data_IF_859544932676
#
_entry.id   IF_859544932676
#
_cell.length_a   1.000
_cell.length_b   1.000
_cell.length_c   1.000
_cell.angle_alpha   90.00
_cell.angle_beta   90.00
_cell.angle_gamma   90.00
#
_symmetry.space_group_name_H-M   'P 1'
#
loop_
_entity.id
_entity.type
_entity.pdbx_description
1 polymer ?
#
# COMPACT_ATOMS: atom_id res chain seq x y z
N UNK A 1 -61.19 -18.11 14.01
CA UNK A 1 -60.25 -16.97 14.90
C UNK A 1 -59.10 -17.29 14.92
N UNK A 2 -58.45 -16.95 13.22
CA UNK A 2 -57.19 -16.91 13.43
C UNK A 2 -56.15 -15.79 13.87
N UNK A 3 -55.39 -16.12 14.94
CA UNK A 3 -54.08 -14.81 15.18
C UNK A 3 -52.74 -15.75 14.70
N UNK A 4 -52.96 -14.90 13.41
CA UNK A 4 -51.41 -14.88 12.68
C UNK A 4 -50.57 -14.00 13.41
N UNK A 5 -49.77 -14.52 14.04
CA UNK A 5 -48.82 -13.87 14.93
C UNK A 5 -47.63 -13.28 13.81
N UNK A 6 -47.58 -12.12 13.56
CA UNK A 6 -46.63 -11.04 12.67
C UNK A 6 -45.53 -11.00 13.77
N UNK A 7 -44.40 -11.90 14.00
CA UNK A 7 -42.97 -12.32 14.91
C UNK A 7 -42.16 -11.81 13.53
N UNK A 8 -41.59 -10.35 13.75
CA UNK A 8 -40.91 -10.35 13.44
C UNK A 8 -39.07 -10.63 13.11
N UNK A 9 -38.97 -10.91 11.86
CA UNK A 9 -37.53 -11.52 11.24
C UNK A 9 -36.83 -10.48 11.25
N UNK A 10 -36.37 -10.63 12.75
CA UNK A 10 -35.20 -9.78 12.75
C UNK A 10 -34.04 -10.06 11.55
N UNK A 11 -33.99 -9.45 10.58
CA UNK A 11 -32.84 -9.51 9.57
C UNK A 11 -31.30 -9.22 10.14
N UNK A 12 -31.01 -10.44 10.87
CA UNK A 12 -29.57 -10.21 11.05
C UNK A 12 -28.79 -9.77 9.51
N UNK A 13 -28.26 -9.06 10.06
CA UNK A 13 -27.57 -8.56 8.40
C UNK A 13 -26.14 -9.77 9.08
N UNK A 14 -26.36 -10.81 9.27
CA UNK A 14 -24.56 -11.71 9.13
C UNK A 14 -23.33 -11.20 7.84
N UNK A 15 -23.31 -10.10 7.58
CA UNK A 15 -22.68 -9.91 6.40
C UNK A 15 -21.48 -9.32 6.44
N UNK A 16 -20.55 -9.08 7.55
CA UNK A 16 -19.53 -8.50 7.73
C UNK A 16 -17.99 -9.61 7.97
N UNK A 17 -18.92 -11.04 8.32
CA UNK A 17 -17.79 -11.94 7.99
C UNK A 17 -16.79 -12.43 7.02
N UNK A 18 -17.39 -12.49 6.01
CA UNK A 18 -16.86 -13.22 4.78
C UNK A 18 -16.50 -12.38 3.72
N UNK A 19 -16.07 -11.45 3.72
CA UNK A 19 -15.52 -10.32 3.04
C UNK A 19 -13.79 -10.77 3.25
N UNK A 20 -13.25 -10.89 4.46
CA UNK A 20 -12.23 -11.11 4.98
C UNK A 20 -11.66 -12.90 4.59
N UNK A 21 -12.25 -13.69 4.19
CA UNK A 21 -11.72 -14.99 3.50
C UNK A 21 -11.69 -15.23 2.24
N UNK A 22 -12.86 -14.36 1.61
CA UNK A 22 -12.65 -14.23 0.19
C UNK A 22 -11.45 -13.99 -0.73
N UNK A 23 -11.15 -15.46 -1.26
CA UNK A 23 -10.29 -15.52 -1.99
C UNK A 23 -9.41 -14.69 -2.91
N UNK A 24 -10.23 -13.65 -3.04
CA UNK A 24 -9.96 -12.36 -4.76
C UNK A 24 -9.40 -11.60 -3.48
N UNK A 25 -9.92 -11.13 -2.34
CA UNK A 25 -9.40 -10.18 -1.56
C UNK A 25 -8.69 -10.61 -0.75
N UNK A 26 -8.29 -11.29 -0.11
CA UNK A 26 -6.59 -12.10 -0.03
C UNK A 26 -5.56 -12.15 -0.71
N UNK A 27 -6.23 -12.37 -2.00
CA UNK A 27 -5.00 -12.13 -2.84
C UNK A 27 -4.41 -11.28 -3.31
N UNK A 28 -5.33 -9.74 -3.35
CA UNK A 28 -5.03 -8.34 -3.44
C UNK A 28 -4.31 -7.61 -2.23
N UNK A 29 -4.86 -8.39 -1.14
CA UNK A 29 -4.58 -7.97 -0.04
C UNK A 29 -2.71 -8.52 0.18
N UNK A 30 -2.48 -9.80 0.04
CA UNK A 30 -1.04 -10.08 -0.28
C UNK A 30 -0.84 -9.32 -0.96
N UNK A 31 -0.96 -8.91 -1.91
CA UNK A 31 0.44 -8.02 -2.81
C UNK A 31 0.18 -6.79 -2.31
N UNK A 32 -0.30 -6.34 -1.49
CA UNK A 32 -0.60 -4.77 -1.38
C UNK A 32 0.49 -4.50 -0.29
N UNK A 33 0.55 -6.32 0.70
CA UNK A 33 1.53 -6.52 1.81
C UNK A 33 2.97 -6.59 1.11
N UNK A 34 3.13 -7.46 -0.03
CA UNK A 34 4.44 -7.84 -0.68
C UNK A 34 4.81 -5.78 -1.18
N UNK A 35 3.86 -5.19 -1.76
CA UNK A 35 4.41 -3.60 -2.26
C UNK A 35 4.90 -3.02 -1.21
N UNK A 36 4.13 -3.04 0.39
CA UNK A 36 4.79 -2.58 1.15
C UNK A 36 6.30 -3.05 1.96
N UNK A 37 6.73 -4.60 1.80
CA UNK A 37 7.88 -4.56 2.10
C UNK A 37 8.86 -4.55 1.16
N UNK A 38 8.49 -4.24 -0.39
CA UNK A 38 9.32 -3.17 -1.29
C UNK A 38 9.50 -2.14 -0.86
N UNK A 39 8.83 -0.86 -0.25
CA UNK A 39 8.58 0.22 0.16
C UNK A 39 9.69 0.32 1.12
N UNK A 40 9.15 -0.62 1.92
CA UNK A 40 10.04 -0.96 3.34
C UNK A 40 11.60 -0.62 2.75
N UNK A 41 12.03 -1.84 1.98
CA UNK A 41 13.52 -2.36 1.77
C UNK A 41 14.45 -0.98 1.21
N UNK A 42 13.08 -0.34 0.51
CA UNK A 42 13.63 0.85 -1.02
C UNK A 42 13.80 1.95 0.19
N UNK A 43 13.18 2.48 1.26
CA UNK A 43 13.25 3.42 2.43
C UNK A 43 14.42 3.17 2.66
N UNK A 44 14.87 1.53 3.30
CA UNK A 44 16.32 1.82 3.70
C UNK A 44 17.58 1.88 3.09
N UNK A 45 17.20 1.62 1.35
CA UNK A 45 18.31 1.74 0.79
C UNK A 45 18.10 3.75 0.48
N UNK A 46 17.64 4.34 0.41
CA UNK A 46 17.11 6.01 1.02
C UNK A 46 18.10 6.54 1.62
N UNK A 47 17.86 5.51 3.22
CA UNK A 47 18.64 6.30 4.10
C UNK A 47 20.05 5.90 4.30
N UNK A 48 20.69 4.66 3.51
CA UNK A 48 21.92 4.52 3.44
C UNK A 48 22.56 5.84 2.50
N UNK A 49 21.94 5.97 1.43
CA UNK A 49 22.38 6.70 0.40
C UNK A 49 22.54 8.45 1.35
N UNK A 50 21.45 8.68 1.68
CA UNK A 50 20.97 10.05 2.63
C UNK A 50 22.55 10.05 3.82
N UNK A 51 23.01 9.14 4.34
CA UNK A 51 24.03 9.22 4.90
C UNK A 51 25.63 9.00 3.87
N UNK A 52 25.33 8.63 3.55
CA UNK A 52 27.01 8.73 2.59
C UNK A 52 26.66 10.48 1.80
N UNK A 53 25.60 10.67 1.50
CA UNK A 53 25.37 11.85 1.12
C UNK A 53 25.65 12.93 2.47
N UNK A 54 25.42 12.62 3.14
CA UNK A 54 25.66 13.20 4.96
C UNK A 54 27.12 13.72 4.56
N UNK A 55 27.58 12.41 5.26
CA UNK A 55 28.80 12.13 5.50
C UNK A 55 30.15 12.90 4.33
N UNK A 56 29.85 12.68 2.69
CA UNK A 56 30.44 13.55 1.68
C UNK A 56 30.15 14.87 1.65
N UNK A 57 28.86 15.69 2.51
CA UNK A 57 28.52 16.74 2.65
C UNK A 57 29.82 17.46 3.85
N UNK A 58 29.47 16.92 4.83
CA UNK A 58 30.58 17.30 5.91
C UNK A 58 32.01 16.31 5.72
N UNK A 59 32.56 16.00 4.91
CA UNK A 59 33.87 15.87 3.84
C UNK A 59 34.05 16.76 3.31
N UNK A 60 33.44 17.38 2.60
CA UNK A 60 33.69 18.42 1.59
C UNK A 60 34.13 20.12 2.33
N UNK A 61 33.05 20.22 3.22
CA UNK A 61 33.42 21.48 4.23
C UNK A 61 34.77 21.49 5.12
N UNK A 62 35.62 20.07 5.60
CA UNK A 62 36.93 19.74 5.83
C UNK A 62 37.70 19.77 5.23
N UNK A 63 37.75 19.72 3.70
CA UNK A 63 38.05 19.83 2.54
C UNK A 63 39.16 18.29 2.42
N UNK A 64 38.22 17.39 2.55
CA UNK A 64 38.72 15.85 3.27
C UNK A 64 38.11 15.32 1.76
N UNK A 65 37.53 15.64 0.68
CA UNK A 65 36.76 15.05 -0.31
C UNK A 65 36.77 16.36 -1.39
N UNK A 66 36.41 15.52 -2.64
CA UNK A 66 36.19 16.14 -4.38
C UNK A 66 34.97 16.73 -4.11
N UNK A 67 34.92 17.64 -4.65
CA UNK A 67 33.23 18.32 -5.30
C UNK A 67 32.63 16.92 -5.94
N UNK A 68 33.23 16.34 -6.82
CA UNK A 68 32.88 15.04 -7.80
C UNK A 68 32.07 13.96 -7.12
N UNK A 69 33.75 13.77 -5.77
CA UNK A 69 32.31 12.45 -4.82
C UNK A 69 30.67 13.01 -4.39
N UNK A 70 31.08 14.44 -3.57
CA UNK A 70 30.03 15.06 -3.41
C UNK A 70 28.69 15.03 -4.72
N UNK A 71 29.06 15.67 -5.59
CA UNK A 71 28.16 15.68 -6.48
C UNK A 71 27.44 14.20 -6.92
N UNK A 72 28.27 13.25 -6.97
CA UNK A 72 27.99 11.66 -7.17
C UNK A 72 26.94 10.99 -6.27
N UNK A 73 27.56 11.13 -4.81
CA UNK A 73 26.87 10.64 -3.63
C UNK A 73 24.94 11.61 -4.03
N UNK A 74 25.05 12.78 -4.40
CA UNK A 74 23.81 13.52 -4.33
C UNK A 74 23.32 12.85 -5.72
N UNK A 75 23.66 12.81 -6.42
CA UNK A 75 23.00 11.98 -7.89
C UNK A 75 22.81 10.63 -7.40
N UNK A 76 23.37 9.61 -6.71
CA UNK A 76 22.46 8.14 -6.16
C UNK A 76 21.83 8.77 -5.27
N UNK A 77 21.54 9.38 -4.39
CA UNK A 77 20.23 9.95 -3.38
C UNK A 77 19.35 10.53 -3.87
N UNK A 78 19.21 11.47 -5.26
CA UNK A 78 18.12 10.96 -5.74
C UNK A 78 17.94 10.01 -6.70
N UNK A 79 18.95 9.59 -7.29
CA UNK A 79 18.05 7.77 -8.13
C UNK A 79 17.21 7.46 -6.67
N UNK A 80 17.90 7.10 -5.49
CA UNK A 80 17.16 6.22 -4.48
C UNK A 80 15.62 6.70 -4.52
N UNK A 81 15.91 8.14 -4.14
CA UNK A 81 14.74 9.08 -3.74
C UNK A 81 13.45 8.59 -4.93
N UNK A 82 14.28 8.68 -6.19
CA UNK A 82 13.43 8.87 -7.64
C UNK A 82 12.51 7.46 -7.42
N UNK A 83 13.12 6.32 -7.32
CA UNK A 83 12.62 4.78 -7.03
C UNK A 83 11.83 4.07 -5.55
N UNK A 84 12.35 4.97 -4.83
CA UNK A 84 10.95 4.95 -3.73
C UNK A 84 9.97 5.63 -4.24
N UNK A 85 10.25 6.63 -4.73
CA UNK A 85 8.80 7.40 -5.60
C UNK A 85 7.69 6.55 -6.23
N UNK A 86 8.68 5.56 -7.27
CA UNK A 86 7.99 4.67 -8.26
C UNK A 86 7.01 3.62 -7.10
N UNK A 87 8.20 3.08 -6.06
CA UNK A 87 7.58 2.06 -5.22
C UNK A 87 6.19 2.76 -4.46
N UNK A 88 5.78 3.62 -4.16
CA UNK A 88 4.73 4.43 -3.52
C UNK A 88 3.71 4.57 -4.16
N UNK A 89 4.30 4.76 -5.78
CA UNK A 89 3.04 5.19 -6.84
C UNK A 89 2.43 3.33 -6.80
N UNK A 90 3.15 2.50 -7.05
CA UNK A 90 3.18 1.11 -6.84
C UNK A 90 1.94 0.64 -5.47
N UNK A 91 2.41 0.89 -4.33
CA UNK A 91 0.93 0.73 -3.50
C UNK A 91 0.29 0.85 -3.75
N UNK A 92 -0.04 2.76 -4.28
CA UNK A 92 -1.55 3.27 -4.42
C UNK A 92 -2.15 2.89 -5.47
N UNK A 93 -1.13 2.28 -6.56
CA UNK A 93 -2.19 1.46 -7.62
C UNK A 93 -2.62 0.23 -6.93
N UNK A 94 -1.76 -0.41 -6.31
CA UNK A 94 -2.35 -1.62 -5.88
C UNK A 94 -3.71 -1.82 -4.88
N UNK A 95 -3.53 -0.57 -3.88
CA UNK A 95 -4.57 0.18 -3.16
C UNK A 95 -5.64 -0.07 -3.93
N UNK A 96 -5.55 0.89 -5.27
CA UNK A 96 -6.71 1.50 -5.85
C UNK A 96 -7.54 0.17 -6.84
N UNK A 97 -6.93 -0.89 -6.20
CA UNK A 97 -7.06 -2.36 -7.20
C UNK A 97 -8.21 -2.77 -6.29
N UNK A 98 -7.51 -2.91 -5.12
CA UNK A 98 -8.36 -3.38 -3.77
C UNK A 98 -9.45 -3.16 -3.51
N UNK A 99 -9.69 -1.94 -3.49
CA UNK A 99 -10.78 -1.16 -3.41
C UNK A 99 -12.01 -1.07 -4.88
N UNK A 100 -11.30 -1.15 -6.14
CA UNK A 100 -12.23 -1.48 -7.26
C UNK A 100 -12.88 -2.87 -7.07
N UNK A 101 -12.15 -3.90 -6.57
CA UNK A 101 -12.87 -5.12 -6.64
C UNK A 101 -13.83 -5.50 -4.66
N UNK A 102 -13.29 -4.62 -4.11
CA UNK A 102 -14.23 -4.61 -2.96
C UNK A 102 -15.71 -4.22 -3.20
N UNK A 103 -15.94 -3.09 -4.17
CA UNK A 103 -16.72 -2.46 -4.45
C UNK A 103 -17.24 -2.86 -5.88
N UNK A 104 -17.04 -3.67 -6.60
CA UNK A 104 -17.49 -4.15 -7.31
C UNK A 104 -18.49 -5.66 -6.72
N UNK A 105 -17.77 -6.14 -5.65
CA UNK A 105 -18.32 -7.41 -5.11
C UNK A 105 -19.50 -6.92 -4.44
N UNK A 106 -19.66 -5.57 -3.49
CA UNK A 106 -20.52 -4.83 -3.04
C UNK A 106 -21.72 -5.09 -3.73
N UNK A 107 -21.68 -3.96 -4.77
CA UNK A 107 -22.97 -3.70 -5.49
C UNK A 107 -23.20 -5.53 -6.23
N UNK A 108 -22.42 -6.30 -6.99
CA UNK A 108 -22.29 -7.48 -6.72
C UNK A 108 -23.67 -8.14 -6.10
N UNK A 109 -23.73 -8.11 -5.06
CA UNK A 109 -23.96 -9.13 -3.72
C UNK A 109 -25.78 -7.96 -3.66
N UNK A 110 -25.58 -6.60 -3.63
CA UNK A 110 -27.17 -6.26 -3.51
C UNK A 110 -28.20 -6.43 -5.19
N UNK A 111 -27.24 -6.78 -5.85
CA UNK A 111 -28.15 -7.54 -7.42
C UNK A 111 -29.28 -8.85 -6.98
N UNK A 112 -28.18 -9.81 -5.98
CA UNK A 112 -28.94 -10.95 -5.53
C UNK A 112 -29.99 -10.95 -3.94
N UNK A 113 -29.92 -9.55 -3.53
CA UNK A 113 -30.75 -9.91 -2.37
C UNK A 113 -32.19 -9.04 -3.12
N UNK A 114 -32.29 -8.57 -4.60
CA UNK A 114 -33.30 -8.20 -4.89
C UNK A 114 -34.38 -8.98 -5.83
N UNK A 115 -33.81 -10.30 -5.81
CA UNK A 115 -34.84 -11.12 -6.72
C UNK A 115 -35.06 -12.54 -5.91
#
# INVERSE_FOLDING_TARGET
>A
MLAFAWGSTSFAFDGDEDISKDPFVVLFQAKLDEAHAEVVSHEAAVQLAKVKFDTAARLLTQGATSREEYDTSQAALRAAEAQLEVMRQRVVARKALLDVVILNRLAGREIQQCL
#
